data_IF_373917934218
#
_entry.id   IF_373917934218
#
_cell.length_a   1.000
_cell.length_b   1.000
_cell.length_c   1.000
_cell.angle_alpha   90.00
_cell.angle_beta   90.00
_cell.angle_gamma   90.00
#
_symmetry.space_group_name_H-M   'P 1'
#
loop_
_entity.id
_entity.type
_entity.pdbx_description
1 polymer ?
#
# COMPACT_ATOMS: atom_id res chain seq x y z
N UNK A 1 1.85 4.51 4.09
CA UNK A 1 1.00 3.67 2.53
C UNK A 1 0.26 3.10 3.10
N UNK A 2 -0.55 2.90 3.66
CA UNK A 2 -2.10 2.15 4.21
C UNK A 2 -3.02 3.47 4.06
N UNK A 3 -2.79 4.47 3.96
CA UNK A 3 -3.62 5.87 3.82
C UNK A 3 -3.77 6.86 2.67
N UNK A 4 -3.10 6.14 1.70
CA UNK A 4 -2.86 7.08 0.32
C UNK A 4 -3.80 6.31 -0.41
N UNK A 5 -4.44 7.95 -1.35
CA UNK A 5 -5.25 7.63 -2.19
C UNK A 5 -4.76 6.37 -3.42
N UNK A 6 -5.63 5.38 -4.10
CA UNK A 6 -5.50 4.48 -4.89
C UNK A 6 -4.37 4.95 -5.98
N UNK A 7 -4.73 6.29 -6.54
CA UNK A 7 -3.38 6.64 -7.50
C UNK A 7 -1.67 6.68 -7.01
N UNK A 8 -2.27 7.14 -5.92
CA UNK A 8 -0.88 7.41 -5.54
C UNK A 8 0.06 6.59 -4.74
N UNK A 9 -0.98 5.44 -4.54
CA UNK A 9 -0.14 4.22 -4.05
C UNK A 9 0.62 3.59 -5.14
N UNK A 10 -0.85 3.26 -6.25
CA UNK A 10 0.17 2.90 -7.70
C UNK A 10 1.49 3.72 -8.30
N UNK A 11 1.57 5.25 -8.17
CA UNK A 11 2.44 5.95 -8.51
C UNK A 11 3.36 5.60 -7.95
N UNK A 12 3.32 5.35 -6.37
CA UNK A 12 4.39 4.81 -5.25
C UNK A 12 5.24 3.74 -5.83
N UNK A 13 4.39 2.55 -6.07
CA UNK A 13 4.63 1.61 -6.57
C UNK A 13 5.70 1.05 -8.30
N UNK A 14 5.03 2.17 -8.96
CA UNK A 14 5.79 2.33 -10.26
C UNK A 14 6.98 2.95 -9.84
N UNK A 15 7.07 3.91 -9.27
CA UNK A 15 8.67 4.54 -8.83
C UNK A 15 9.36 3.18 -8.30
N UNK A 16 8.76 2.44 -7.25
CA UNK A 16 9.72 1.59 -6.78
C UNK A 16 9.95 0.78 -8.02
N UNK A 17 9.81 0.25 -8.78
CA UNK A 17 9.90 -0.78 -10.00
C UNK A 17 10.97 -0.16 -10.73
N UNK A 18 10.54 1.10 -11.01
CA UNK A 18 11.52 1.60 -11.86
C UNK A 18 12.61 2.06 -11.40
N UNK A 19 13.00 2.32 -10.15
CA UNK A 19 14.03 3.01 -9.76
C UNK A 19 14.53 1.62 -9.49
N UNK A 20 14.14 0.15 -9.64
CA UNK A 20 14.74 -0.89 -8.96
C UNK A 20 15.28 -1.14 -10.22
N UNK A 21 14.75 -1.03 -11.17
CA UNK A 21 15.00 -1.80 -12.89
C UNK A 21 16.52 -0.87 -13.34
N UNK A 22 16.47 0.52 -13.09
CA UNK A 22 17.63 1.75 -13.00
C UNK A 22 18.79 1.33 -12.56
N UNK A 23 18.43 0.87 -10.89
CA UNK A 23 19.33 -0.02 -10.20
C UNK A 23 20.05 -0.45 -10.74
N UNK A 24 19.36 -1.86 -11.22
CA UNK A 24 20.24 -2.85 -11.76
C UNK A 24 20.43 -3.19 -13.34
N UNK A 25 20.01 -1.97 -13.68
CA UNK A 25 20.70 -1.88 -15.60
C UNK A 25 21.69 -0.71 -15.10
N UNK A 26 21.87 -0.02 -14.03
CA UNK A 26 23.28 0.49 -13.37
C UNK A 26 24.17 -0.63 -13.48
N UNK A 27 23.87 -1.46 -12.90
CA UNK A 27 25.18 -2.71 -12.26
C UNK A 27 25.41 -3.23 -13.53
N UNK A 28 24.47 -4.06 -14.33
CA UNK A 28 24.43 -4.77 -15.87
C UNK A 28 25.32 -3.25 -16.69
N UNK A 29 25.68 -2.12 -16.18
CA UNK A 29 26.39 -1.44 -17.19
C UNK A 29 27.58 -1.46 -16.85
N UNK A 30 27.78 -1.69 -15.70
CA UNK A 30 29.61 -1.80 -15.46
C UNK A 30 30.51 -2.91 -15.97
N UNK A 31 29.86 -4.23 -16.61
CA UNK A 31 31.05 -4.98 -17.49
C UNK A 31 30.07 -4.75 -18.73
N UNK A 32 30.45 -4.16 -19.75
CA UNK A 32 30.79 -4.55 -21.22
C UNK A 32 30.73 -5.50 -21.85
N UNK A 33 29.38 -6.07 -22.45
CA UNK A 33 28.87 -7.10 -22.80
C UNK A 33 28.76 -8.16 -21.67
N UNK A 34 28.11 -7.74 -20.67
CA UNK A 34 27.73 -8.39 -19.61
C UNK A 34 26.09 -9.34 -20.54
N UNK A 35 25.86 -8.98 -20.96
CA UNK A 35 24.10 -9.30 -21.48
C UNK A 35 24.05 -9.74 -23.03
N UNK A 36 24.15 -10.92 -23.70
CA UNK A 36 23.53 -11.38 -25.06
C UNK A 36 22.59 -10.73 -25.25
N UNK A 37 22.36 -10.70 -27.12
CA UNK A 37 21.11 -10.44 -27.53
C UNK A 37 20.91 -8.86 -27.37
N UNK A 38 21.95 -8.05 -27.21
CA UNK A 38 21.59 -7.09 -27.17
C UNK A 38 21.74 -6.28 -28.15
N UNK A 39 20.72 -4.87 -28.64
CA UNK A 39 20.71 -4.57 -30.52
C UNK A 39 21.47 -3.90 -30.40
N UNK A 40 22.86 -3.05 -29.69
CA UNK A 40 23.79 -2.31 -30.12
C UNK A 40 24.03 -1.00 -30.28
N UNK A 41 22.53 -0.31 -30.34
CA UNK A 41 22.35 0.89 -30.15
C UNK A 41 22.75 1.64 -28.70
N UNK A 42 21.95 1.29 -27.99
CA UNK A 42 22.41 1.73 -26.48
C UNK A 42 22.31 0.97 -25.50
N UNK A 43 23.79 0.38 -24.98
CA UNK A 43 24.15 -0.36 -24.31
C UNK A 43 23.25 -0.33 -23.16
N UNK A 44 22.80 0.91 -22.04
CA UNK A 44 22.40 1.15 -20.78
C UNK A 44 20.75 0.66 -21.04
N UNK A 45 20.15 1.81 -22.41
CA UNK A 45 18.84 1.10 -22.31
C UNK A 45 17.96 -0.60 -22.35
N UNK A 46 19.22 -1.19 -23.64
CA UNK A 46 18.93 -2.66 -23.23
C UNK A 46 19.83 -3.57 -21.80
N UNK A 47 20.52 -2.89 -21.23
CA UNK A 47 20.76 -2.88 -19.54
C UNK A 47 18.68 -3.16 -19.39
N UNK A 48 18.62 -1.65 -19.01
CA UNK A 48 17.24 -1.14 -18.53
C UNK A 48 16.30 -2.42 -19.20
N UNK A 49 15.81 -2.74 -20.48
CA UNK A 49 15.12 -3.42 -20.42
C UNK A 49 15.05 -5.18 -20.41
N UNK A 50 16.53 -5.90 -20.47
CA UNK A 50 17.09 -6.69 -19.62
C UNK A 50 16.18 -7.43 -18.05
N UNK A 51 16.85 -6.13 -17.34
CA UNK A 51 16.33 -5.56 -15.88
C UNK A 51 14.62 -5.95 -16.05
N UNK A 52 13.58 -5.05 -16.75
CA UNK A 52 12.72 -5.05 -16.82
C UNK A 52 12.22 -6.17 -16.84
N UNK A 53 12.08 -7.38 -17.91
CA UNK A 53 11.98 -8.58 -18.40
C UNK A 53 12.43 -9.77 -17.03
N UNK A 54 13.52 -9.66 -16.31
CA UNK A 54 14.54 -10.11 -15.55
C UNK A 54 13.25 -10.15 -14.02
N UNK A 55 13.36 -8.91 -13.28
CA UNK A 55 12.95 -8.20 -12.30
C UNK A 55 11.23 -8.81 -12.70
N UNK A 56 10.81 -8.62 -13.51
CA UNK A 56 9.04 -9.27 -13.75
C UNK A 56 8.66 -10.13 -14.08
N UNK A 57 9.98 -11.31 -14.39
CA UNK A 57 10.17 -12.32 -14.42
C UNK A 57 9.40 -13.32 -15.59
N UNK A 58 9.69 -11.84 -16.69
CA UNK A 58 8.82 -12.43 -18.07
C UNK A 58 9.95 -13.26 -19.18
N UNK A 59 11.40 -12.59 -18.78
CA UNK A 59 12.03 -13.26 -20.19
C UNK A 59 11.96 -13.63 -21.55
N UNK A 60 11.59 -12.38 -22.12
CA UNK A 60 11.31 -13.33 -23.60
C UNK A 60 12.61 -13.92 -24.09
N UNK A 61 13.37 -13.93 -23.63
CA UNK A 61 14.28 -15.10 -24.14
C UNK A 61 15.49 -14.49 -25.37
N UNK A 62 15.29 -13.71 -25.75
CA UNK A 62 16.27 -12.94 -26.30
C UNK A 62 17.31 -12.27 -25.80
N UNK A 63 17.02 -11.73 -24.86
CA UNK A 63 18.15 -11.35 -23.85
C UNK A 63 18.63 -12.47 -23.13
N UNK A 64 20.06 -12.56 -22.59
CA UNK A 64 20.14 -13.43 -21.08
C UNK A 64 21.65 -13.13 -20.79
N UNK A 65 22.18 -13.52 -19.31
CA UNK A 65 23.14 -12.74 -18.87
C UNK A 65 24.28 -13.98 -19.48
N UNK A 66 25.56 -13.28 -19.85
CA UNK A 66 26.56 -13.62 -20.42
C UNK A 66 27.99 -14.18 -19.89
N UNK A 67 27.89 -13.37 -18.80
CA UNK A 67 28.80 -13.44 -18.27
C UNK A 67 28.57 -13.99 -16.78
N UNK A 68 29.36 -14.19 -16.11
CA UNK A 68 29.60 -15.13 -14.35
C UNK A 68 28.85 -13.91 -13.95
N UNK A 69 29.25 -12.39 -14.00
CA UNK A 69 28.98 -11.21 -13.24
C UNK A 69 27.65 -10.95 -13.16
N UNK A 70 26.92 -10.99 -14.62
CA UNK A 70 25.84 -11.39 -15.56
C UNK A 70 24.65 -12.42 -14.58
N UNK A 71 24.90 -12.92 -14.51
CA UNK A 71 24.63 -14.06 -13.79
C UNK A 71 24.65 -14.30 -12.56
N UNK A 72 25.27 -13.85 -11.48
CA UNK A 72 25.43 -13.36 -10.27
C UNK A 72 24.46 -11.97 -9.63
N UNK A 73 24.14 -11.24 -10.96
CA UNK A 73 23.49 -9.88 -10.69
C UNK A 73 21.80 -10.36 -11.13
N UNK A 74 22.15 -11.25 -11.47
CA UNK A 74 20.08 -11.38 -12.29
C UNK A 74 19.84 -12.54 -10.99
N UNK A 75 20.41 -13.14 -10.88
CA UNK A 75 20.06 -14.08 -9.40
C UNK A 75 19.87 -13.00 -8.59
N UNK A 76 20.46 -12.24 -8.05
CA UNK A 76 20.04 -11.10 -7.15
C UNK A 76 18.59 -10.24 -7.07
N UNK A 77 18.65 -10.16 -8.85
CA UNK A 77 17.65 -9.37 -9.46
C UNK A 77 16.22 -10.54 -9.20
N UNK A 78 16.24 -11.42 -9.71
CA UNK A 78 15.39 -12.47 -9.32
C UNK A 78 14.93 -12.39 -8.28
N UNK A 79 16.00 -13.05 -7.21
CA UNK A 79 15.06 -12.89 -5.50
C UNK A 79 14.60 -11.72 -5.15
N UNK A 80 15.11 -10.32 -5.59
CA UNK A 80 14.29 -9.02 -5.22
C UNK A 80 13.00 -9.08 -5.54
N UNK A 81 13.15 -9.44 -7.13
CA UNK A 81 11.61 -9.54 -7.43
C UNK A 81 10.61 -10.31 -7.21
N UNK A 82 11.20 -11.26 -6.77
CA UNK A 82 9.98 -12.43 -6.09
C UNK A 82 9.70 -11.87 -4.41
N UNK A 83 10.40 -11.07 -3.99
CA UNK A 83 9.94 -10.67 -2.30
C UNK A 83 9.34 -9.25 -2.85
N UNK A 84 9.35 -8.33 -3.87
CA UNK A 84 8.87 -7.10 -4.25
C UNK A 84 7.51 -7.82 -4.62
N UNK A 85 7.54 -8.60 -5.23
CA UNK A 85 5.74 -8.82 -5.77
C UNK A 85 4.94 -9.70 -4.31
N UNK A 86 6.14 -10.34 -3.40
CA UNK A 86 5.36 -11.05 -2.60
C UNK A 86 4.46 -9.42 -1.42
N UNK A 87 5.40 -8.76 -1.44
CA UNK A 87 5.07 -7.70 -0.61
C UNK A 87 4.08 -6.46 -1.10
N UNK A 88 4.08 -6.66 -2.19
CA UNK A 88 3.01 -5.85 -3.25
C UNK A 88 1.57 -6.66 -2.57
N UNK A 89 1.75 -8.35 -2.96
CA UNK A 89 0.18 -8.59 -2.75
C UNK A 89 -0.23 -8.57 -1.75
N UNK A 90 0.54 -8.74 -0.76
CA UNK A 90 0.13 -8.08 0.71
C UNK A 90 0.07 -7.25 1.01
N UNK A 91 0.57 -5.88 0.81
CA UNK A 91 -0.19 -4.89 0.69
C UNK A 91 -1.17 -4.76 -0.10
N UNK A 92 -1.31 -4.94 -1.40
CA UNK A 92 -2.94 -4.96 -2.06
C UNK A 92 -4.18 -5.76 -0.64
N UNK A 93 -3.12 -6.81 -0.58
CA UNK A 93 -4.74 -7.47 0.06
C UNK A 93 -5.02 -6.61 1.22
N UNK A 94 -3.78 -6.41 2.34
CA UNK A 94 -4.49 -5.78 3.35
C UNK A 94 -5.27 -4.15 2.86
N UNK A 95 -4.80 -3.57 1.75
CA UNK A 95 -5.61 -2.20 0.94
C UNK A 95 -7.05 -2.85 0.88
N UNK A 96 -7.22 -3.88 0.10
CA UNK A 96 -9.14 -4.20 0.27
C UNK A 96 -9.52 -4.73 1.37
N UNK A 97 -8.87 -5.74 2.06
CA UNK A 97 -9.31 -6.18 3.49
C UNK A 97 -9.18 -4.96 4.45
N UNK A 98 -9.47 -3.81 4.05
CA UNK A 98 -9.83 -2.91 5.53
C UNK A 98 -11.47 -3.00 5.24
N UNK A 99 -12.38 -2.85 5.97
CA UNK A 99 -13.33 -3.27 6.30
C UNK A 99 -14.16 -1.59 6.25
N UNK A 100 -15.03 -0.74 5.64
CA UNK A 100 -15.51 0.64 5.59
C UNK A 100 -16.60 0.50 6.27
N UNK A 101 -16.55 0.88 7.56
CA UNK A 101 -17.64 1.13 8.39
C UNK A 101 -18.54 2.30 7.66
N UNK A 102 -19.90 1.96 7.27
CA UNK A 102 -20.71 2.64 6.78
C UNK A 102 -21.69 2.75 8.19
N UNK A 103 -21.59 3.95 9.08
CA UNK A 103 -22.78 3.95 10.16
C UNK A 103 -23.05 5.60 10.31
N UNK A 104 -24.09 5.48 10.01
CA UNK A 104 -24.80 7.08 10.26
C UNK A 104 -25.32 7.38 11.64
N UNK A 105 -25.16 8.67 11.90
CA UNK A 105 -25.59 8.73 13.27
C UNK A 105 -26.85 10.04 12.84
N UNK A 106 -28.17 10.03 14.03
CA UNK A 106 -28.84 11.06 14.09
C UNK A 106 -28.08 12.56 14.14
N UNK A 107 -28.68 13.27 13.22
CA UNK A 107 -28.81 14.55 13.61
C UNK A 107 -28.99 15.59 14.37
N UNK A 108 -29.70 14.95 15.48
CA UNK A 108 -29.98 14.94 16.62
C UNK A 108 -30.26 14.18 17.70
N UNK A 109 -29.81 14.60 19.20
CA UNK A 109 -29.88 13.52 20.30
C UNK A 109 -31.14 14.12 21.04
N UNK A 110 -31.92 12.89 21.28
CA UNK A 110 -33.13 13.79 21.81
C UNK A 110 -33.19 12.85 23.39
N UNK A 111 -33.67 13.92 24.56
CA UNK A 111 -33.91 13.01 25.44
C UNK A 111 -35.73 13.62 25.86
N UNK A 112 -35.85 12.12 26.17
CA UNK A 112 -37.38 11.73 26.29
C UNK A 112 -37.84 10.62 27.69
N UNK A 113 -38.79 10.35 28.08
CA UNK A 113 -39.12 9.86 29.30
C UNK A 113 -38.91 8.26 28.80
N UNK A 114 -38.14 7.33 28.87
CA UNK A 114 -38.23 5.77 28.86
C UNK A 114 -38.21 5.09 30.18
N UNK A 115 -39.06 4.30 30.21
CA UNK A 115 -39.54 3.42 31.25
C UNK A 115 -39.53 4.13 32.44
N UNK A 116 -40.16 5.58 32.58
CA UNK A 116 -40.44 6.34 33.46
C UNK A 116 -39.22 7.38 33.90
N UNK A 117 -37.94 7.05 33.16
CA UNK A 117 -36.71 7.96 33.40
C UNK A 117 -36.22 8.75 32.36
N UNK A 118 -36.03 10.07 32.52
CA UNK A 118 -34.95 11.01 31.25
C UNK A 118 -34.04 10.35 30.95
N UNK A 119 -33.93 9.93 29.56
CA UNK A 119 -32.97 8.76 28.56
C UNK A 119 -32.74 9.97 27.86
N UNK A 120 -31.32 9.77 27.27
CA UNK A 120 -30.96 10.14 26.36
C UNK A 120 -30.18 9.61 25.28
N UNK A 121 -30.94 9.45 24.11
CA UNK A 121 -31.47 8.61 22.91
C UNK A 121 -30.41 9.41 22.03
N UNK A 122 -29.56 8.45 21.05
CA UNK A 122 -29.19 8.61 19.94
C UNK A 122 -29.87 7.77 18.82
N UNK A 123 -29.84 7.51 17.83
CA UNK A 123 -30.63 6.48 16.62
C UNK A 123 -28.96 6.32 15.65
N UNK A 124 -28.97 4.93 15.68
CA UNK A 124 -27.22 4.80 14.64
C UNK A 124 -28.00 3.85 13.50
N UNK A 125 -27.98 3.78 12.27
CA UNK A 125 -28.18 3.37 11.00
C UNK A 125 -26.79 2.62 10.52
N UNK A 126 -26.57 1.35 9.97
CA UNK A 126 -26.06 0.67 9.17
C UNK A 126 -26.31 0.74 8.01
N UNK A 127 -25.49 1.83 6.98
CA UNK A 127 -25.49 1.72 5.68
C UNK A 127 -25.16 0.39 5.09
N UNK A 128 -24.58 -0.46 5.63
CA UNK A 128 -24.28 -1.24 5.11
C UNK A 128 -25.24 -2.64 4.89
N UNK A 129 -25.16 -3.13 3.35
CA UNK A 129 -26.09 -4.26 3.17
C UNK A 129 -25.94 -5.68 4.23
N UNK A 130 -24.76 -5.62 4.99
CA UNK A 130 -24.32 -6.72 5.99
C UNK A 130 -24.41 -6.43 7.31
N UNK A 131 -25.39 -6.44 8.21
CA UNK A 131 -25.17 -6.95 9.71
C UNK A 131 -23.58 -6.63 10.11
N UNK A 132 -23.54 -5.65 10.94
CA UNK A 132 -22.70 -5.80 11.80
C UNK A 132 -22.50 -6.91 12.81
N UNK A 133 -21.56 -7.43 13.16
CA UNK A 133 -21.30 -8.55 14.54
C UNK A 133 -20.86 -7.62 15.66
N UNK A 134 -20.88 -7.88 16.82
CA UNK A 134 -20.19 -7.35 17.84
C UNK A 134 -19.60 -5.74 17.72
N UNK A 135 -20.99 -5.43 17.33
CA UNK A 135 -21.03 -3.65 17.65
C UNK A 135 -21.44 -2.92 18.81
N UNK A 136 -20.00 -2.80 19.10
CA UNK A 136 -20.19 -1.71 20.55
C UNK A 136 -20.30 -0.43 20.49
N UNK A 137 -20.85 0.51 20.89
CA UNK A 137 -21.23 1.72 20.84
C UNK A 137 -20.70 2.44 22.49
N UNK A 138 -20.02 3.80 22.39
CA UNK A 138 -19.38 4.46 23.28
C UNK A 138 -19.96 5.51 23.35
N UNK A 139 -20.64 6.44 24.03
CA UNK A 139 -21.52 7.43 24.43
C UNK A 139 -19.88 8.21 25.37
N UNK A 140 -19.26 9.28 24.58
CA UNK A 140 -18.36 10.09 25.41
C UNK A 140 -19.51 11.66 25.76
N UNK A 141 -19.21 12.06 27.15
CA UNK A 141 -19.30 13.61 27.44
C UNK A 141 -18.23 14.30 27.55
N UNK A 142 -18.44 15.65 27.54
CA UNK A 142 -16.82 16.25 27.85
C UNK A 142 -17.84 17.60 27.58
N UNK A 143 -17.46 18.34 29.27
CA UNK A 143 -17.84 19.43 29.59
C UNK A 143 -16.68 20.69 30.23
N UNK A 144 -16.73 21.51 30.15
CA UNK A 144 -15.54 22.33 30.38
C UNK A 144 -16.00 22.62 32.15
N UNK A 145 -15.15 22.55 33.26
CA UNK A 145 -15.39 22.31 34.60
C UNK A 145 -14.53 23.19 35.20
N UNK A 146 -14.82 24.45 35.80
CA UNK A 146 -13.82 25.77 36.64
C UNK A 146 -13.34 24.71 37.63
N UNK A 147 -12.16 24.73 37.77
CA UNK A 147 -11.18 24.19 38.67
C UNK A 147 -11.40 24.98 39.92
N UNK A 148 -11.37 24.50 41.29
CA UNK A 148 -11.73 25.81 42.53
C UNK A 148 -10.57 25.92 42.77
N UNK A 149 -9.31 25.64 42.34
CA UNK A 149 -8.05 26.44 42.78
C UNK A 149 -7.56 27.46 41.62
N UNK A 150 -8.51 27.82 41.02
CA UNK A 150 -8.50 29.08 40.31
C UNK A 150 -7.99 29.05 38.38
N UNK A 151 -7.44 27.81 37.84
CA UNK A 151 -7.01 27.83 36.65
C UNK A 151 -8.16 27.59 35.90
N UNK A 152 -8.11 28.42 34.56
CA UNK A 152 -8.43 27.93 33.43
C UNK A 152 -7.88 26.84 32.83
N UNK A 153 -8.88 25.84 31.76
CA UNK A 153 -7.78 24.75 30.53
C UNK A 153 -7.05 25.87 29.89
#
# INVERSE_FOLDING_TARGET
MLGLRWPRFAALVANIYLGLNLLFAALYSFQQNSIAGSTGGHWFFDCFFFSVQTLATVGYGHMYPQTLYAHIVSTIEIMTGIFLLAVMTGLIFVRFSRPIARVVFSNSLVIASLNGKPTLMVRIGNENQHSMVEAEFRIMFSRDEPLVEGGDF
#
